data_IF_863647488936
#
_entry.id   IF_863647488936
#
_cell.length_a   1.000
_cell.length_b   1.000
_cell.length_c   1.000
_cell.angle_alpha   90.00
_cell.angle_beta   90.00
_cell.angle_gamma   90.00
#
_symmetry.space_group_name_H-M   'P 1'
#
loop_
_entity.id
_entity.type
_entity.pdbx_description
1 polymer ?
#
# COMPACT_ATOMS: atom_id res chain seq x y z
N UNK A 1 -6.25 -44.05 9.22
CA UNK A 1 -7.97 -43.14 8.70
C UNK A 1 -8.36 -42.76 9.63
N UNK A 2 -7.98 -41.98 10.11
CA UNK A 2 -8.77 -41.10 10.87
C UNK A 2 -10.00 -39.72 10.87
N UNK A 3 -11.10 -39.91 10.96
CA UNK A 3 -12.34 -39.57 10.48
C UNK A 3 -12.00 -37.87 10.60
N UNK A 4 -12.66 -37.28 9.68
CA UNK A 4 -13.06 -35.59 9.96
C UNK A 4 -13.80 -35.05 10.73
N UNK A 5 -13.09 -33.79 11.61
CA UNK A 5 -14.23 -33.17 12.02
C UNK A 5 -14.96 -32.15 11.92
N UNK A 6 -16.21 -32.60 11.94
CA UNK A 6 -17.39 -31.38 11.06
C UNK A 6 -17.92 -30.49 11.85
N UNK A 7 -17.16 -29.34 11.50
CA UNK A 7 -17.69 -28.35 12.11
C UNK A 7 -19.47 -27.66 11.96
N UNK A 8 -20.15 -27.73 13.25
CA UNK A 8 -21.45 -27.80 12.90
C UNK A 8 -21.81 -26.05 13.77
N UNK A 9 -22.33 -24.56 12.80
CA UNK A 9 -22.65 -23.24 13.17
C UNK A 9 -23.73 -23.84 14.12
N UNK A 10 -24.05 -23.04 15.32
CA UNK A 10 -24.94 -23.36 16.91
C UNK A 10 -26.35 -22.20 15.69
N UNK A 11 -26.99 -22.28 15.36
CA UNK A 11 -28.30 -21.35 15.36
C UNK A 11 -29.12 -21.20 16.84
N UNK A 12 -29.00 -20.41 17.81
CA UNK A 12 -30.25 -19.51 18.09
C UNK A 12 -30.41 -19.63 19.47
N UNK A 13 -29.97 -18.58 19.94
CA UNK A 13 -30.89 -17.98 21.05
C UNK A 13 -31.53 -16.81 21.19
N UNK A 14 -32.62 -16.61 20.30
CA UNK A 14 -33.57 -15.77 20.73
C UNK A 14 -34.50 -15.99 22.19
N UNK A 15 -34.55 -15.34 22.69
CA UNK A 15 -35.69 -14.47 23.29
C UNK A 15 -35.70 -14.01 24.77
N UNK A 16 -36.74 -12.42 24.52
CA UNK A 16 -37.56 -12.44 25.87
C UNK A 16 -36.79 -11.42 26.37
N UNK A 17 -37.31 -10.11 26.83
CA UNK A 17 -38.79 -9.80 26.68
C UNK A 17 -38.76 -7.99 26.75
N UNK A 18 -39.70 -7.26 26.25
CA UNK A 18 -39.81 -5.52 26.55
C UNK A 18 -40.24 -5.49 27.65
N UNK A 19 -40.36 -4.61 28.56
CA UNK A 19 -40.61 -3.80 29.73
C UNK A 19 -40.69 -2.37 29.90
N UNK A 20 -41.75 -1.60 29.21
CA UNK A 20 -41.88 -0.25 29.48
C UNK A 20 -42.01 0.40 30.85
N UNK A 21 -41.39 1.45 30.51
CA UNK A 21 -41.53 2.09 32.25
C UNK A 21 -41.25 3.27 31.80
N UNK A 22 -42.31 4.53 31.98
CA UNK A 22 -42.23 6.04 31.81
C UNK A 22 -41.59 6.71 33.41
N UNK A 23 -41.27 7.87 32.88
CA UNK A 23 -41.05 8.97 33.77
C UNK A 23 -40.65 8.97 35.53
N UNK A 24 -39.49 10.26 35.25
CA UNK A 24 -39.38 11.02 35.90
C UNK A 24 -37.93 11.89 35.92
N UNK A 25 -38.30 12.68 36.51
CA UNK A 25 -37.55 14.11 35.92
C UNK A 25 -36.79 14.54 36.30
N UNK A 26 -35.64 15.17 35.95
CA UNK A 26 -34.75 16.16 36.38
C UNK A 26 -34.09 17.27 35.46
N UNK A 27 -33.87 18.16 35.36
CA UNK A 27 -33.21 19.48 34.55
C UNK A 27 -31.48 19.62 35.17
N UNK A 28 -31.22 19.35 33.45
CA UNK A 28 -29.75 19.43 33.61
C UNK A 28 -29.50 20.61 31.77
N UNK A 29 -29.17 21.88 31.89
CA UNK A 29 -29.00 22.86 30.99
C UNK A 29 -27.79 22.35 30.05
N UNK A 30 -28.30 22.27 29.08
CA UNK A 30 -27.40 22.05 27.67
C UNK A 30 -28.43 22.93 26.38
N UNK A 31 -28.00 24.38 25.96
CA UNK A 31 -27.90 25.35 25.37
C UNK A 31 -27.02 25.13 24.00
N UNK A 32 -27.41 24.84 23.10
CA UNK A 32 -26.17 25.25 21.33
C UNK A 32 -25.45 24.45 20.77
N UNK A 33 -26.27 22.96 20.08
CA UNK A 33 -26.37 23.22 18.65
C UNK A 33 -24.35 22.96 17.95
N UNK A 34 -23.74 21.62 18.48
CA UNK A 34 -22.95 21.80 17.91
C UNK A 34 -23.16 20.52 16.83
N UNK A 35 -23.30 20.90 15.29
CA UNK A 35 -23.74 19.88 14.08
C UNK A 35 -22.72 19.28 13.43
N UNK A 36 -23.76 17.81 13.34
CA UNK A 36 -23.70 16.74 12.74
C UNK A 36 -23.35 16.78 11.50
N UNK A 37 -22.26 16.58 11.33
CA UNK A 37 -22.00 16.70 9.62
C UNK A 37 -21.54 15.06 9.34
N UNK A 38 -22.58 14.55 8.69
CA UNK A 38 -22.57 12.88 8.32
C UNK A 38 -21.54 13.91 7.00
N UNK A 39 -20.67 13.18 6.58
CA UNK A 39 -19.75 13.50 5.18
C UNK A 39 -18.31 13.47 5.56
N UNK A 40 -18.44 11.77 4.52
CA UNK A 40 -16.66 11.36 4.30
C UNK A 40 -16.22 12.25 3.35
N UNK A 41 -14.88 12.29 4.12
CA UNK A 41 -13.69 13.11 3.16
C UNK A 41 -12.58 12.67 4.26
N UNK A 42 -11.41 11.91 3.56
CA UNK A 42 -10.24 11.61 4.43
C UNK A 42 -9.92 12.68 5.23
N UNK A 43 -9.48 12.66 6.07
CA UNK A 43 -8.63 12.84 7.20
C UNK A 43 -7.21 12.59 6.64
N UNK A 44 -6.32 13.59 5.52
CA UNK A 44 -5.24 13.75 5.99
C UNK A 44 -4.59 14.00 6.81
N UNK A 45 -3.58 12.80 7.09
CA UNK A 45 -3.05 13.67 8.39
C UNK A 45 -1.87 14.12 8.35
N UNK A 46 -1.75 15.70 8.26
CA UNK A 46 -1.27 17.31 8.13
C UNK A 46 0.47 16.36 8.96
N UNK A 47 1.02 16.08 8.17
CA UNK A 47 2.23 16.56 8.90
C UNK A 47 2.98 17.70 8.17
N UNK A 48 3.84 18.55 8.29
CA UNK A 48 4.50 19.87 7.90
C UNK A 48 4.48 20.08 6.51
N UNK A 49 3.63 19.76 6.00
CA UNK A 49 4.27 19.81 3.85
C UNK A 49 4.01 21.20 4.03
N UNK A 50 4.48 21.23 2.85
CA UNK A 50 5.16 23.04 2.73
C UNK A 50 3.55 23.50 1.54
N UNK A 51 3.36 24.75 1.47
CA UNK A 51 2.01 25.25 0.81
C UNK A 51 2.36 24.89 -0.73
N UNK A 52 1.10 23.82 -1.14
CA UNK A 52 1.50 23.47 -2.24
C UNK A 52 1.42 21.91 -2.76
N UNK A 53 1.60 21.32 -1.94
CA UNK A 53 2.16 19.96 -2.43
C UNK A 53 1.50 19.08 -1.74
N UNK A 54 0.34 19.05 -2.93
CA UNK A 54 -0.56 17.64 -2.26
C UNK A 54 -0.09 16.37 -2.65
N UNK A 55 0.00 15.81 -1.42
CA UNK A 55 0.57 14.20 -1.10
C UNK A 55 -0.63 13.08 -1.64
N UNK A 56 -0.40 12.20 -2.53
CA UNK A 56 -1.67 11.83 -3.13
C UNK A 56 -1.92 10.22 -2.19
N UNK A 57 -2.89 10.09 -1.95
CA UNK A 57 -3.41 8.63 -0.73
C UNK A 57 -2.81 7.53 -1.43
N UNK A 58 -3.07 6.18 -1.44
CA UNK A 58 -2.40 5.08 -1.47
C UNK A 58 -3.71 4.98 -2.46
N UNK A 59 -4.95 5.49 -2.08
CA UNK A 59 -6.39 4.61 -2.89
C UNK A 59 -6.36 5.78 -4.21
N UNK A 60 -6.26 7.30 -4.23
CA UNK A 60 -6.35 8.34 -4.89
C UNK A 60 -4.97 7.50 -6.23
N UNK A 61 -3.91 7.31 -6.00
CA UNK A 61 -2.87 6.84 -6.35
C UNK A 61 -3.45 5.94 -7.75
N UNK A 62 -4.02 4.49 -6.64
CA UNK A 62 -4.35 3.56 -6.93
C UNK A 62 -5.54 3.61 -8.25
N UNK A 63 -6.50 4.70 -7.67
CA UNK A 63 -7.55 5.05 -9.01
C UNK A 63 -7.55 5.52 -10.10
N UNK A 64 -6.44 6.32 -9.59
CA UNK A 64 -5.56 7.39 -10.82
C UNK A 64 -5.19 6.64 -12.18
N UNK A 65 -4.51 5.09 -11.79
CA UNK A 65 -3.66 4.29 -12.43
C UNK A 65 -4.78 3.49 -12.82
N UNK A 66 -6.00 4.02 -12.41
CA UNK A 66 -7.36 2.49 -12.96
C UNK A 66 -7.10 1.11 -12.12
N UNK A 67 -6.39 1.13 -11.34
CA UNK A 67 -6.68 0.01 -10.05
C UNK A 67 -7.49 -0.02 -9.19
N UNK A 68 -8.17 -1.26 -8.73
CA UNK A 68 -8.42 -1.65 -7.69
C UNK A 68 -7.48 -2.03 -6.53
N UNK A 69 -7.21 -2.24 -5.92
CA UNK A 69 -6.24 -2.66 -5.16
C UNK A 69 -6.64 -3.94 -4.86
N UNK A 70 -5.99 -5.11 -4.57
CA UNK A 70 -5.79 -6.53 -4.28
C UNK A 70 -5.75 -7.07 -3.03
N UNK A 71 -4.75 -6.11 -2.21
CA UNK A 71 -4.33 -6.00 -1.15
C UNK A 71 -3.48 -4.95 -0.34
N UNK A 72 -3.79 -4.95 1.06
CA UNK A 72 -2.71 -3.75 1.55
C UNK A 72 -1.83 -4.08 2.67
N UNK A 73 -0.95 -3.15 2.75
CA UNK A 73 0.14 -3.71 3.92
C UNK A 73 -0.01 -2.07 5.03
N UNK A 74 -0.51 -1.83 6.10
CA UNK A 74 -0.36 -0.94 6.36
C UNK A 74 0.38 -0.62 7.76
N UNK A 75 1.67 0.09 7.77
CA UNK A 75 2.56 0.60 8.83
C UNK A 75 2.20 2.35 8.79
N UNK A 76 3.05 2.47 9.96
CA UNK A 76 3.05 3.80 10.56
C UNK A 76 3.52 4.40 9.89
N UNK A 77 4.75 4.02 8.94
CA UNK A 77 5.30 4.68 8.14
C UNK A 77 5.12 5.04 6.31
N UNK A 78 4.80 3.67 6.43
CA UNK A 78 4.10 3.34 4.96
C UNK A 78 2.88 3.08 4.97
N UNK A 79 2.44 3.08 3.69
CA UNK A 79 1.10 1.85 3.67
C UNK A 79 1.53 1.99 1.74
N UNK A 80 1.13 0.67 1.76
CA UNK A 80 1.51 -0.29 0.25
C UNK A 80 0.24 -1.25 -0.23
N UNK A 81 0.10 -0.78 -1.39
CA UNK A 81 -0.85 -1.76 -2.01
C UNK A 81 -0.74 -2.20 -3.27
N UNK A 82 -1.16 -3.71 -3.49
CA UNK A 82 -0.98 -4.21 -4.89
C UNK A 82 -2.14 -4.08 -5.91
N UNK A 83 -1.47 -3.70 -6.88
CA UNK A 83 -2.08 -3.86 -8.41
C UNK A 83 -2.07 -4.87 -9.06
N UNK A 84 -2.85 -4.87 -10.55
CA UNK A 84 -2.99 -5.66 -11.10
C UNK A 84 -3.71 -5.14 -12.32
N UNK A 85 -3.17 -4.37 -13.46
CA UNK A 85 -4.22 -4.16 -14.38
C UNK A 85 -3.51 -4.45 -15.86
N UNK A 86 -4.41 -4.10 -17.08
CA UNK A 86 -4.17 -4.64 -18.38
C UNK A 86 -2.69 -3.96 -18.68
N UNK A 87 -2.20 -2.80 -18.06
CA UNK A 87 -0.77 -2.06 -17.64
C UNK A 87 0.43 -2.77 -16.99
N UNK A 88 -0.12 -4.15 -16.58
CA UNK A 88 0.58 -5.44 -15.93
C UNK A 88 0.50 -4.95 -14.18
N UNK A 89 1.45 -5.74 -13.55
CA UNK A 89 1.59 -5.87 -12.28
C UNK A 89 2.68 -4.65 -11.41
N UNK A 90 1.74 -3.89 -10.60
CA UNK A 90 3.00 -3.13 -9.96
C UNK A 90 2.75 -2.99 -8.16
N UNK A 91 3.80 -2.58 -7.55
CA UNK A 91 2.75 -2.21 -6.19
C UNK A 91 2.97 -0.51 -5.85
N UNK A 92 2.28 -0.31 -5.20
CA UNK A 92 2.06 1.35 -5.10
C UNK A 92 2.67 1.40 -2.94
N UNK A 93 3.31 1.88 -3.24
CA UNK A 93 3.95 2.71 -1.29
C UNK A 93 3.63 4.05 -1.51
N UNK A 94 3.28 4.45 -0.13
CA UNK A 94 2.97 5.98 -0.18
C UNK A 94 3.38 6.06 1.64
N UNK A 95 4.06 6.85 1.65
CA UNK A 95 4.87 7.41 2.92
C UNK A 95 4.64 8.75 3.75
N UNK A 96 4.51 8.12 4.93
CA UNK A 96 4.44 9.37 6.14
C UNK A 96 5.66 10.71 5.50
N UNK A 97 6.65 10.34 5.58
CA UNK A 97 7.46 11.38 5.51
C UNK A 97 8.68 11.26 3.96
N UNK A 98 8.97 12.47 4.01
CA UNK A 98 9.62 12.37 2.77
C UNK A 98 11.13 11.59 2.90
N UNK A 99 11.54 11.72 3.85
CA UNK A 99 12.95 10.82 4.59
C UNK A 99 12.74 9.62 4.40
N UNK A 100 11.00 9.07 4.84
CA UNK A 100 10.68 8.02 5.05
C UNK A 100 11.12 7.19 3.66
N UNK A 101 10.53 7.99 2.88
CA UNK A 101 10.96 7.65 1.40
C UNK A 101 11.85 7.43 0.92
N UNK A 102 13.04 7.89 1.19
CA UNK A 102 14.31 8.45 0.62
C UNK A 102 15.20 7.31 1.47
N UNK A 103 14.80 6.87 3.10
CA UNK A 103 15.26 5.92 3.44
C UNK A 103 15.04 4.29 2.78
N UNK A 104 13.66 4.27 2.58
CA UNK A 104 13.05 2.94 2.09
C UNK A 104 13.80 3.15 0.56
N UNK A 105 14.54 3.78 -0.58
CA UNK A 105 14.58 3.67 -1.75
C UNK A 105 16.30 3.62 -1.52
N UNK A 106 16.85 3.91 -0.71
CA UNK A 106 18.37 3.96 -0.39
C UNK A 106 18.52 2.42 -0.23
N UNK A 107 17.64 1.47 0.49
CA UNK A 107 17.69 0.49 1.15
C UNK A 107 17.00 -0.45 -0.02
N UNK A 108 16.03 -0.29 -0.84
CA UNK A 108 15.56 -1.46 -1.80
C UNK A 108 16.46 -1.06 -3.21
N UNK A 109 16.62 0.21 -3.79
CA UNK A 109 17.67 0.13 -4.62
C UNK A 109 18.65 -0.78 -5.17
N UNK A 110 19.29 -1.07 -3.82
CA UNK A 110 20.46 -2.03 -3.75
C UNK A 110 20.07 -2.88 -4.47
N UNK A 111 19.13 -3.75 -4.15
CA UNK A 111 17.72 -5.27 -4.78
C UNK A 111 17.88 -4.98 -6.15
N UNK A 112 17.79 -3.94 -7.04
CA UNK A 112 17.25 -3.64 -8.35
C UNK A 112 15.67 -3.75 -8.40
N UNK A 113 15.63 -3.55 -9.87
CA UNK A 113 14.09 -3.21 -10.15
C UNK A 113 14.37 -1.73 -10.62
N UNK A 114 12.97 -1.68 -11.04
CA UNK A 114 12.42 -0.11 -11.64
C UNK A 114 11.51 0.18 -10.54
N UNK A 115 11.27 1.74 -10.48
CA UNK A 115 10.65 2.55 -9.24
C UNK A 115 10.27 3.80 -10.17
N UNK A 116 9.24 4.07 -9.94
CA UNK A 116 8.62 5.19 -10.64
C UNK A 116 8.19 6.21 -9.01
N UNK A 117 8.93 7.51 -9.14
CA UNK A 117 9.24 8.12 -8.02
C UNK A 117 8.39 9.21 -7.71
N UNK A 118 7.21 9.70 -7.17
CA UNK A 118 6.99 11.09 -6.86
C UNK A 118 7.11 11.74 -5.53
N UNK A 119 6.06 12.85 -5.09
CA UNK A 119 6.33 13.35 -3.99
C UNK A 119 5.70 12.07 -2.77
N UNK A 120 6.31 11.65 -1.55
CA UNK A 120 6.07 10.55 -1.04
C UNK A 120 5.13 9.40 -1.44
N UNK A 121 5.25 8.75 -2.27
CA UNK A 121 5.17 7.72 -2.93
C UNK A 121 6.17 7.25 -3.69
N UNK A 122 5.96 5.48 -4.38
CA UNK A 122 7.02 5.11 -4.92
C UNK A 122 5.84 3.85 -5.88
N UNK A 123 6.04 3.95 -7.13
CA UNK A 123 5.76 2.43 -7.93
C UNK A 123 6.77 1.49 -8.27
N UNK A 124 6.65 0.29 -8.13
CA UNK A 124 7.18 -0.38 -8.36
C UNK A 124 6.59 -1.74 -9.32
N UNK A 125 7.64 -1.67 -10.48
CA UNK A 125 7.14 -2.68 -11.08
C UNK A 125 8.32 -3.13 -12.48
N UNK A 126 7.98 -3.62 -13.96
CA UNK A 126 8.52 -3.47 -15.02
C UNK A 126 8.46 -2.27 -15.60
N UNK A 127 9.86 -1.68 -16.47
CA UNK A 127 9.97 -0.49 -16.65
C UNK A 127 9.27 -0.08 -17.72
N UNK A 128 8.58 -1.09 -18.71
CA UNK A 128 7.50 -0.83 -19.39
C UNK A 128 5.67 -0.25 -18.85
N UNK A 129 5.81 -0.96 -17.45
CA UNK A 129 4.59 -0.81 -16.35
C UNK A 129 4.40 0.36 -16.00
N UNK A 130 5.77 0.85 -15.88
CA UNK A 130 6.06 2.64 -14.95
C UNK A 130 6.11 3.27 -16.35
N UNK A 131 6.72 3.43 -17.43
CA UNK A 131 6.38 4.27 -18.24
C UNK A 131 4.99 4.54 -18.93
N UNK A 132 3.85 3.34 -18.44
CA UNK A 132 2.19 4.04 -18.58
C UNK A 132 1.95 4.12 -18.05
N UNK A 133 2.57 3.96 -16.42
CA UNK A 133 1.91 5.20 -15.25
C UNK A 133 2.46 6.10 -14.99
N UNK A 134 3.47 6.66 -15.89
CA UNK A 134 3.92 7.70 -15.58
C UNK A 134 3.38 8.80 -16.34
N UNK A 135 2.43 8.04 -17.14
CA UNK A 135 1.58 8.86 -18.13
C UNK A 135 0.82 9.73 -16.88
N UNK A 136 0.46 8.77 -16.04
CA UNK A 136 -1.36 8.90 -15.50
C UNK A 136 -0.77 9.96 -14.47
N UNK A 137 0.40 9.26 -13.39
CA UNK A 137 0.62 9.48 -12.22
C UNK A 137 1.95 10.66 -12.12
N UNK A 138 2.44 10.95 -13.14
CA UNK A 138 3.65 11.69 -13.50
C UNK A 138 4.97 11.27 -12.55
N UNK A 139 5.82 11.99 -12.09
CA UNK A 139 7.22 11.25 -11.34
C UNK A 139 8.01 11.32 -12.35
N UNK A 140 9.29 10.41 -11.12
CA UNK A 140 10.91 10.39 -12.46
C UNK A 140 10.93 8.48 -11.91
N UNK A 141 11.36 8.01 -13.42
CA UNK A 141 12.05 7.03 -13.80
C UNK A 141 13.25 6.53 -13.02
N UNK A 142 13.21 5.25 -11.41
CA UNK A 142 14.49 5.43 -11.52
C UNK A 142 14.79 4.15 -11.64
N UNK A 143 16.09 3.53 -12.01
CA UNK A 143 16.59 2.15 -11.86
C UNK A 143 17.03 2.00 -10.09
N UNK A 144 17.23 0.44 -9.70
CA UNK A 144 17.73 0.19 -9.25
C UNK A 144 19.39 -0.49 -9.64
N UNK A 145 20.04 -0.65 -8.37
CA UNK A 145 21.63 -1.48 -9.01
C UNK A 145 21.19 -2.65 -9.58
N UNK A 146 22.40 -3.23 -10.28
CA UNK A 146 22.55 -5.01 -10.74
C UNK A 146 23.04 -5.24 -9.66
N UNK A 147 21.99 -6.31 -9.06
CA UNK A 147 22.12 -7.42 -8.17
C UNK A 147 21.98 -8.51 -9.49
N UNK A 148 23.36 -8.73 -9.66
CA UNK A 148 23.44 -9.65 -10.46
C UNK A 148 23.06 -10.80 -10.55
N UNK A 149 22.54 -11.85 -11.70
CA UNK A 149 22.21 -12.87 -11.92
C UNK A 149 24.70 -13.55 -11.86
N UNK A 150 24.52 -14.05 -10.66
CA UNK A 150 25.62 -14.72 -10.98
C UNK A 150 25.76 -15.77 -11.98
N UNK A 151 25.98 -15.73 -12.92
CA UNK A 151 26.14 -16.34 -14.63
C UNK A 151 27.08 -16.29 -15.70
N UNK A 152 28.63 -15.81 -14.95
CA UNK A 152 29.37 -16.43 -15.99
C UNK A 152 29.23 -17.78 -15.89
N UNK A 153 29.11 -18.47 -17.36
CA UNK A 153 29.32 -19.45 -17.78
C UNK A 153 30.33 -19.49 -18.48
N UNK A 154 31.43 -20.02 -17.47
CA UNK A 154 32.93 -20.07 -17.79
C UNK A 154 33.20 -21.54 -18.75
N UNK A 155 32.67 -20.98 -20.31
CA UNK A 155 33.26 -21.48 -21.17
C UNK A 155 35.09 -21.96 -21.06
N UNK A 156 35.18 -22.73 -20.61
CA UNK A 156 36.57 -23.10 -19.87
C UNK A 156 36.99 -23.89 -21.25
N UNK A 157 37.03 -24.09 -22.39
CA UNK A 157 37.42 -25.32 -23.16
C UNK A 157 38.88 -25.57 -22.93
N UNK A 158 38.65 -27.09 -23.00
CA UNK A 158 40.13 -27.62 -22.19
C UNK A 158 41.23 -27.88 -23.34
N UNK A 159 42.59 -27.65 -22.79
CA UNK A 159 43.47 -28.10 -23.63
C UNK A 159 44.77 -27.48 -22.55
N UNK A 160 45.71 -28.05 -21.98
CA UNK A 160 46.37 -29.47 -22.27
C UNK A 160 47.66 -29.48 -21.39
N UNK A 161 48.83 -30.88 -20.79
CA UNK A 161 49.55 -31.63 -20.65
C UNK A 161 50.70 -30.21 -20.51
N UNK A 162 51.37 -30.25 -19.37
CA UNK A 162 53.01 -31.23 -19.25
C UNK A 162 53.20 -30.78 -17.75
N UNK A 163 53.72 -32.06 -16.85
CA UNK A 163 54.93 -31.74 -15.84
C UNK A 163 56.22 -31.74 -16.35
N UNK A 164 56.46 -30.59 -15.92
CA UNK A 164 58.40 -30.50 -15.88
C UNK A 164 59.23 -30.79 -13.60
#
# INVERSE_FOLDING_TARGET
MGRPHNFRPDPGRARRAALRGALTAACGAALLLGGCSAGGSGQNAGGDDPPGVTVAGLEDLASKAGCTLQSQTKAEELRQGACQTSKGRYTLVTFTTEEGQGNWLREAKPWGGTYLVGPRWVAVGTEQTLQTLRQDLGGEIQAGDDHGQGGKHEDGNHGGHTPG
#
